data_IF_792340033253
#
_entry.id   IF_792340033253
#
_cell.length_a   1.000
_cell.length_b   1.000
_cell.length_c   1.000
_cell.angle_alpha   90.00
_cell.angle_beta   90.00
_cell.angle_gamma   90.00
#
_symmetry.space_group_name_H-M   'P 1'
#
loop_
_entity.id
_entity.type
_entity.pdbx_description
1 polymer ?
#
# COMPACT_ATOMS: atom_id res chain seq x y z
N UNK A 1 -3.82 -2.64 -2.03
CA UNK A 1 -2.94 -3.23 -2.70
C UNK A 1 -2.26 -2.11 -3.75
N UNK A 2 -1.39 -1.65 -4.20
CA UNK A 2 -0.60 -0.80 -4.68
C UNK A 2 -1.32 -0.40 -6.56
N UNK A 3 -2.22 -0.01 -7.31
CA UNK A 3 -2.59 -0.53 -8.59
C UNK A 3 -1.72 -0.01 -9.32
N UNK A 4 -0.99 -0.47 -10.21
CA UNK A 4 -0.33 -0.42 -11.38
C UNK A 4 1.14 -0.02 -11.12
N UNK A 5 1.35 -0.73 -9.59
CA UNK A 5 3.10 -0.82 -9.39
C UNK A 5 3.39 -2.00 -9.25
N UNK A 6 4.69 -2.66 -9.47
CA UNK A 6 5.50 -3.93 -9.47
C UNK A 6 6.83 -3.92 -8.54
N UNK A 7 7.06 -4.01 -7.29
CA UNK A 7 7.95 -4.16 -6.60
C UNK A 7 8.98 -5.25 -7.07
N UNK A 8 10.12 -5.08 -7.67
CA UNK A 8 11.15 -6.16 -7.79
C UNK A 8 12.63 -6.34 -7.31
N UNK A 9 13.20 -7.44 -6.33
CA UNK A 9 14.43 -7.10 -5.71
C UNK A 9 15.22 -7.42 -6.68
N UNK A 10 15.97 -6.97 -6.77
CA UNK A 10 16.98 -7.23 -7.79
C UNK A 10 18.83 -6.88 -7.84
N UNK A 11 19.71 -7.30 -7.96
CA UNK A 11 21.08 -6.81 -7.67
C UNK A 11 21.41 -6.69 -8.88
N UNK A 12 21.38 -6.27 -10.04
CA UNK A 12 21.04 -5.85 -10.90
C UNK A 12 20.03 -5.07 -11.96
N UNK A 13 19.81 -4.01 -11.46
CA UNK A 13 18.85 -2.93 -12.03
C UNK A 13 19.01 -2.72 -13.06
N UNK A 14 20.00 -2.35 -13.57
CA UNK A 14 20.57 -1.76 -14.69
C UNK A 14 20.38 -2.50 -16.07
N UNK A 15 20.68 -4.01 -15.54
CA UNK A 15 20.31 -5.31 -17.26
C UNK A 15 19.13 -5.25 -17.13
N UNK A 16 17.91 -5.00 -15.66
CA UNK A 16 16.19 -5.50 -15.48
C UNK A 16 15.84 -4.09 -16.33
N UNK A 17 16.60 -2.83 -16.25
CA UNK A 17 15.30 -1.78 -17.23
C UNK A 17 15.51 -2.29 -18.41
N UNK A 18 16.81 -2.41 -18.86
CA UNK A 18 17.04 -2.26 -20.36
C UNK A 18 16.43 -3.69 -21.10
N UNK A 19 16.05 -5.17 -20.32
CA UNK A 19 15.67 -6.23 -20.58
C UNK A 19 13.71 -5.83 -20.53
N UNK A 20 13.21 -4.87 -19.42
CA UNK A 20 11.86 -4.11 -19.68
C UNK A 20 11.94 -3.31 -20.55
N UNK A 21 12.64 -2.78 -21.22
CA UNK A 21 12.53 -1.50 -22.23
C UNK A 21 12.71 -2.51 -23.65
N UNK A 22 13.11 -3.87 -23.64
CA UNK A 22 13.32 -4.41 -24.95
C UNK A 22 11.41 -5.29 -25.32
N UNK A 23 11.53 -5.99 -24.09
CA UNK A 23 10.61 -6.50 -24.24
C UNK A 23 8.86 -6.04 -24.83
N UNK A 24 8.85 -4.63 -24.02
CA UNK A 24 7.88 -3.65 -24.71
C UNK A 24 6.16 -3.78 -23.89
N UNK A 25 6.32 -5.10 -23.17
CA UNK A 25 5.12 -5.70 -22.96
C UNK A 25 4.38 -4.97 -21.44
N UNK A 26 5.49 -3.87 -20.81
CA UNK A 26 4.75 -3.08 -19.29
C UNK A 26 4.78 -1.68 -19.89
N UNK A 27 3.12 -1.52 -18.81
CA UNK A 27 2.78 -0.23 -19.32
C UNK A 27 3.71 0.92 -19.39
N UNK A 28 4.34 2.15 -19.98
CA UNK A 28 5.45 2.63 -19.78
C UNK A 28 5.64 3.41 -18.16
N UNK A 29 7.25 3.12 -17.72
CA UNK A 29 7.32 3.43 -16.30
C UNK A 29 6.50 4.74 -16.21
N UNK A 30 6.24 5.33 -14.67
CA UNK A 30 5.38 6.35 -14.77
C UNK A 30 6.53 7.63 -14.77
N UNK A 31 5.78 8.57 -15.75
CA UNK A 31 6.41 10.15 -15.20
C UNK A 31 7.31 10.00 -16.46
N UNK A 32 6.69 11.08 -18.04
CA UNK A 32 6.91 11.52 -18.90
C UNK A 32 8.75 11.66 -19.25
N UNK A 33 9.70 11.80 -18.80
CA UNK A 33 11.03 11.90 -18.21
C UNK A 33 12.25 10.53 -17.66
N UNK A 34 10.91 9.17 -17.28
CA UNK A 34 12.11 8.79 -16.62
C UNK A 34 11.95 6.88 -16.97
N UNK A 35 12.28 6.26 -18.38
CA UNK A 35 12.43 5.28 -18.40
C UNK A 35 13.59 4.37 -17.13
N UNK A 36 13.40 4.59 -16.01
CA UNK A 36 14.36 4.04 -15.39
C UNK A 36 13.23 3.84 -13.90
N UNK A 37 14.44 2.41 -13.51
CA UNK A 37 13.60 1.73 -12.35
C UNK A 37 13.62 2.96 -10.65
N UNK A 38 12.56 3.24 -10.24
CA UNK A 38 13.10 4.14 -9.02
C UNK A 38 13.48 3.21 -7.79
N UNK A 39 14.44 3.08 -6.81
CA UNK A 39 14.27 2.68 -5.87
C UNK A 39 13.43 2.98 -5.05
N UNK A 40 12.68 1.68 -4.07
CA UNK A 40 11.96 2.31 -2.99
C UNK A 40 13.03 2.80 -1.89
N UNK A 41 12.49 3.90 -1.91
CA UNK A 41 12.79 4.22 -0.31
C UNK A 41 12.91 3.43 1.01
N UNK A 42 13.74 3.64 1.71
CA UNK A 42 14.09 2.85 3.35
C UNK A 42 12.58 3.07 3.74
N UNK A 43 12.07 4.24 3.69
CA UNK A 43 10.62 4.87 4.22
C UNK A 43 9.81 4.15 3.94
N UNK A 44 9.80 3.99 2.97
CA UNK A 44 8.52 3.26 1.96
C UNK A 44 8.58 1.84 2.25
N UNK A 45 9.86 1.14 1.86
CA UNK A 45 10.18 -0.66 2.17
C UNK A 45 9.98 -0.64 3.92
N UNK A 46 10.26 -0.03 5.01
CA UNK A 46 9.39 0.02 6.19
C UNK A 46 8.10 0.14 6.60
N UNK A 47 7.12 0.71 5.46
CA UNK A 47 5.85 0.79 5.52
C UNK A 47 4.95 -0.58 4.81
N UNK A 48 5.81 -1.14 3.68
CA UNK A 48 5.36 -2.13 2.91
C UNK A 48 5.78 -2.75 3.89
N UNK A 49 6.88 -3.88 4.40
CA UNK A 49 7.16 -4.60 5.24
C UNK A 49 6.04 -4.41 6.77
N UNK A 50 6.08 -3.31 6.84
CA UNK A 50 5.27 -3.20 8.14
C UNK A 50 3.85 -3.70 8.20
N UNK A 51 3.41 -3.38 6.95
CA UNK A 51 2.07 -3.89 6.18
C UNK A 51 1.81 -5.43 5.69
N UNK A 52 2.77 -5.67 4.96
CA UNK A 52 2.75 -7.01 4.05
C UNK A 52 3.76 -7.86 4.83
N UNK A 53 4.22 -7.79 5.85
CA UNK A 53 5.37 -8.71 6.50
C UNK A 53 6.81 -8.91 5.72
N UNK A 54 8.21 -9.18 6.39
CA UNK A 54 9.11 -8.75 5.91
C UNK A 54 9.33 -9.83 4.53
N UNK A 55 10.34 -8.84 3.98
CA UNK A 55 10.19 -9.24 2.67
C UNK A 55 9.36 -9.58 1.42
N UNK A 56 7.95 -8.45 1.82
CA UNK A 56 6.51 -8.58 1.54
C UNK A 56 6.10 -9.83 1.38
N UNK A 57 6.47 -10.65 2.34
CA UNK A 57 6.05 -12.40 2.30
C UNK A 57 4.68 -12.62 2.14
N UNK A 58 3.33 -11.62 2.63
CA UNK A 58 2.25 -12.06 2.36
C UNK A 58 1.28 -10.60 1.98
N UNK A 59 0.24 -10.55 1.65
CA UNK A 59 -0.58 -9.86 1.58
C UNK A 59 -0.96 -8.69 2.52
N UNK A 60 -1.12 -6.95 2.20
CA UNK A 60 -1.32 -6.62 3.82
C UNK A 60 -2.85 -7.36 4.40
N UNK A 61 -2.51 -7.42 5.54
CA UNK A 61 -3.70 -7.90 6.71
C UNK A 61 -4.67 -6.86 6.70
N UNK A 62 -5.61 -8.00 7.01
CA UNK A 62 -7.23 -6.53 7.74
C UNK A 62 -6.65 -6.03 8.95
N UNK A 63 -7.27 -4.89 8.98
CA UNK A 63 -7.27 -4.14 10.47
C UNK A 63 -8.45 -4.34 11.08
N UNK A 64 -8.29 -4.56 12.12
CA UNK A 64 -9.73 -4.69 13.34
C UNK A 64 -9.70 -3.44 13.59
N UNK A 65 -11.08 -2.77 13.21
CA UNK A 65 -11.88 -1.39 13.58
C UNK A 65 -12.67 -1.53 14.49
N UNK A 66 -12.90 -0.02 15.33
CA UNK A 66 -13.97 -0.06 16.63
C UNK A 66 -14.79 1.36 15.94
N UNK A 67 -16.10 1.22 15.26
CA UNK A 67 -16.55 1.89 15.51
C UNK A 67 -17.62 3.05 16.50
N UNK A 68 -17.96 4.52 16.14
CA UNK A 68 -18.99 4.71 17.01
C UNK A 68 -20.33 4.70 16.75
N UNK A 69 -21.56 5.27 17.64
CA UNK A 69 -22.68 5.51 17.35
C UNK A 69 -23.33 6.12 16.19
N UNK A 70 -22.07 7.13 15.34
CA UNK A 70 -22.03 7.69 14.10
C UNK A 70 -21.57 6.86 12.67
N UNK A 71 -21.16 6.06 13.63
CA UNK A 71 -20.20 4.80 12.20
C UNK A 71 -19.16 5.49 12.07
N UNK A 72 -18.20 6.07 12.71
CA UNK A 72 -17.10 6.62 12.43
C UNK A 72 -16.07 5.82 12.76
N UNK A 73 -14.96 5.66 12.51
CA UNK A 73 -13.68 4.80 12.65
C UNK A 73 -13.15 5.66 14.07
N UNK A 74 -13.10 5.01 15.32
CA UNK A 74 -12.29 5.74 17.05
C UNK A 74 -11.30 5.10 16.97
N UNK A 75 -11.30 3.69 16.74
CA UNK A 75 -9.88 2.88 16.44
C UNK A 75 -9.68 2.01 15.83
N UNK A 76 -8.18 1.37 15.59
CA UNK A 76 -7.75 0.50 14.45
C UNK A 76 -6.64 -0.55 14.91
N UNK A 77 -6.70 -1.49 14.93
CA UNK A 77 -5.53 -2.42 15.11
C UNK A 77 -4.83 -2.83 14.04
N UNK A 78 -3.40 -3.38 13.87
CA UNK A 78 -3.00 -3.54 12.23
C UNK A 78 -2.36 -2.45 11.66
N UNK A 79 -2.60 -3.10 10.46
CA UNK A 79 -1.52 -1.79 9.06
C UNK A 79 -2.36 -0.51 9.21
N UNK A 80 -3.69 -0.21 9.43
CA UNK A 80 -4.35 0.93 9.86
C UNK A 80 -3.83 1.48 11.31
N UNK A 81 -3.89 1.17 12.18
CA UNK A 81 -3.19 1.48 13.36
C UNK A 81 -2.66 3.43 13.19
N UNK A 82 -1.23 3.57 12.53
CA UNK A 82 -0.97 4.63 12.35
C UNK A 82 -1.90 6.05 11.73
N UNK A 83 -2.73 5.10 11.01
CA UNK A 83 -3.21 6.49 9.93
C UNK A 83 -5.27 6.35 10.48
N UNK A 84 -5.16 6.17 11.42
CA UNK A 84 -6.37 6.48 11.73
C UNK A 84 -6.70 8.26 11.75
N UNK A 85 -6.04 8.90 12.16
CA UNK A 85 -6.26 10.33 12.19
C UNK A 85 -6.14 10.88 10.24
N UNK A 86 -5.56 9.95 9.02
CA UNK A 86 -5.45 10.66 7.73
C UNK A 86 -6.58 9.49 7.00
N UNK A 87 -7.48 8.53 7.88
CA UNK A 87 -8.96 8.29 6.99
C UNK A 87 -9.69 9.46 6.13
N UNK A 88 -9.69 8.77 4.59
CA UNK A 88 -9.98 10.39 3.78
C UNK A 88 -11.62 9.62 3.41
N UNK A 89 -12.09 8.28 3.42
CA UNK A 89 -12.86 7.55 3.06
C UNK A 89 -13.09 6.32 4.40
N UNK A 90 -14.74 6.11 4.10
CA UNK A 90 -15.08 5.06 4.79
C UNK A 90 -15.70 4.59 3.84
N UNK A 91 -16.13 2.99 3.99
CA UNK A 91 -16.87 2.10 3.86
C UNK A 91 -17.03 0.58 4.27
N UNK A 92 -17.47 0.88 5.54
CA UNK A 92 -17.55 -0.21 6.28
C UNK A 92 -18.74 -0.98 5.60
N UNK A 93 -19.44 -1.14 4.89
CA UNK A 93 -20.47 -2.16 4.53
C UNK A 93 -19.25 -3.32 3.44
N UNK A 94 -18.34 -2.42 3.05
CA UNK A 94 -17.76 -3.36 1.69
C UNK A 94 -16.11 -3.47 2.56
N UNK A 95 -16.16 -3.57 3.86
CA UNK A 95 -15.22 -4.00 4.52
C UNK A 95 -13.64 -3.05 4.67
N UNK A 96 -13.65 -2.26 3.80
CA UNK A 96 -12.70 -1.23 3.77
C UNK A 96 -12.51 0.47 4.13
N UNK A 97 -11.56 0.92 4.74
CA UNK A 97 -11.24 2.38 4.48
C UNK A 97 -10.45 2.84 3.70
N UNK A 98 -10.17 4.05 3.06
CA UNK A 98 -9.09 4.73 2.58
C UNK A 98 -8.44 5.71 3.38
N UNK A 99 -7.49 5.95 3.79
CA UNK A 99 -6.39 6.52 4.56
C UNK A 99 -5.11 7.09 3.44
N UNK A 100 -4.65 8.38 3.99
CA UNK A 100 -3.55 8.72 3.51
C UNK A 100 -2.40 8.62 4.05
N UNK A 101 -1.09 8.00 2.91
CA UNK A 101 0.05 7.66 3.55
C UNK A 101 1.15 8.10 2.76
N UNK A 102 2.46 8.90 3.01
CA UNK A 102 3.17 9.00 2.88
C UNK A 102 3.79 7.84 2.00
N UNK A 103 3.99 7.99 0.94
CA UNK A 103 4.52 6.64 -0.22
C UNK A 103 5.33 6.91 -1.66
N UNK A 104 6.22 6.75 -1.56
CA UNK A 104 6.82 6.95 -2.80
C UNK A 104 7.12 8.69 -3.02
N UNK A 105 7.30 9.33 -2.03
CA UNK A 105 7.83 11.08 -1.85
C UNK A 105 6.52 11.26 -1.93
N UNK A 106 5.40 10.71 -2.14
CA UNK A 106 3.71 11.18 -2.30
C UNK A 106 3.03 10.99 -1.26
N UNK A 107 1.95 11.85 -1.49
CA UNK A 107 0.19 11.15 -0.60
C UNK A 107 -0.48 10.36 -1.36
N UNK A 108 -0.44 9.27 -0.87
CA UNK A 108 -1.20 7.90 -2.01
C UNK A 108 -2.63 7.86 -0.63
N UNK A 109 -3.29 7.33 -1.84
CA UNK A 109 -4.68 6.93 -1.23
C UNK A 109 -4.61 5.04 -0.82
N UNK A 110 -4.28 4.85 0.48
CA UNK A 110 -4.43 3.61 0.54
C UNK A 110 -5.73 2.38 0.97
N UNK A 111 -5.94 1.45 0.31
CA UNK A 111 -7.06 1.42 0.82
C UNK A 111 -6.77 -0.04 1.70
N UNK A 112 -7.18 -0.12 2.81
CA UNK A 112 -6.90 -0.82 3.49
C UNK A 112 -8.27 -1.91 4.14
N UNK A 113 -8.28 -2.97 3.97
CA UNK A 113 -9.27 -3.88 3.79
C UNK A 113 -9.22 -3.95 5.64
N UNK A 114 -10.49 -3.75 6.02
CA UNK A 114 -10.93 -3.94 7.43
C UNK A 114 -11.94 -4.95 8.42
N UNK A 115 -12.25 -5.44 9.96
CA UNK A 115 -12.61 -6.13 9.99
C UNK A 115 -13.75 -5.39 10.97
N UNK A 116 -14.51 -5.38 11.38
CA UNK A 116 -15.14 -4.64 12.55
C UNK A 116 -15.58 -5.20 13.42
N UNK A 117 -15.18 -4.99 15.23
CA UNK A 117 -14.79 -5.73 16.23
C UNK A 117 -16.51 -5.99 16.37
N UNK A 118 -16.08 -7.79 16.45
CA UNK A 118 -17.21 -8.63 16.72
C UNK A 118 -17.19 -9.26 15.61
N UNK A 119 -16.99 -9.38 14.35
CA UNK A 119 -17.03 -10.00 13.28
C UNK A 119 -16.14 -11.69 13.87
N UNK A 120 -16.16 -12.83 12.97
CA UNK A 120 -15.74 -13.79 13.08
C UNK A 120 -14.61 -13.88 12.74
N UNK A 121 -13.36 -14.39 13.40
CA UNK A 121 -11.98 -14.81 13.42
C UNK A 121 -11.92 -15.54 11.62
#
# INVERSE_FOLDING_TARGET
MFPGYIFISTGFPEALAEELRRARQFPQMIGGQMDRLVPVEAEDLWFLENVCGKDLAHDMRLSTVRVDEEGQVRSASGALKPYIGRITRQRLRHRYVTAEVPLFNRRENVLFGIRLEGDPV
#
